data_IF_281058011999
#
_entry.id   IF_281058011999
#
_cell.length_a   1.000
_cell.length_b   1.000
_cell.length_c   1.000
_cell.angle_alpha   90.00
_cell.angle_beta   90.00
_cell.angle_gamma   90.00
#
_symmetry.space_group_name_H-M   'P 1'
#
loop_
_entity.id
_entity.type
_entity.pdbx_description
1 polymer ?
#
# COMPACT_ATOMS: atom_id res chain seq x y z
N UNK A 1 -39.69 -20.74 -1.19
CA UNK A 1 -39.10 -20.07 -2.01
C UNK A 1 -38.36 -18.76 -0.86
N UNK A 2 -36.93 -20.01 -0.41
CA UNK A 2 -35.57 -19.24 0.56
C UNK A 2 -35.36 -18.35 0.07
N UNK A 3 -35.17 -16.96 0.55
CA UNK A 3 -34.08 -15.90 -0.40
C UNK A 3 -33.15 -16.08 0.60
N UNK A 4 -32.44 -16.59 -0.01
CA UNK A 4 -30.57 -17.37 0.82
C UNK A 4 -29.99 -15.81 0.50
N UNK A 5 -30.04 -15.27 1.74
CA UNK A 5 -29.24 -14.08 2.12
C UNK A 5 -27.67 -14.76 1.79
N UNK A 6 -27.27 -14.10 0.58
CA UNK A 6 -25.92 -14.70 0.52
C UNK A 6 -25.47 -13.10 0.68
N UNK A 7 -25.22 -12.81 2.35
CA UNK A 7 -24.05 -11.84 2.63
C UNK A 7 -22.67 -11.85 1.61
N UNK A 8 -22.61 -11.48 1.11
CA UNK A 8 -20.86 -11.26 0.11
C UNK A 8 -20.10 -11.47 0.96
N UNK A 9 -18.99 -12.51 1.37
CA UNK A 9 -18.40 -12.86 1.89
C UNK A 9 -17.23 -11.97 1.90
N UNK A 10 -16.08 -11.76 3.03
CA UNK A 10 -15.57 -10.89 3.38
C UNK A 10 -14.53 -10.14 1.96
N UNK A 11 -14.40 -11.06 1.32
CA UNK A 11 -12.74 -11.66 0.37
C UNK A 11 -13.91 -10.59 -1.02
N UNK A 12 -15.46 -11.38 -1.29
CA UNK A 12 -16.22 -10.59 -2.55
C UNK A 12 -16.48 -9.01 -1.96
N UNK A 13 -16.63 -8.81 -1.02
CA UNK A 13 -16.51 -7.25 -0.83
C UNK A 13 -15.26 -6.33 -0.93
N UNK A 14 -14.08 -7.28 -0.55
CA UNK A 14 -12.59 -6.73 -0.89
C UNK A 14 -12.57 -6.92 -2.44
N UNK A 15 -13.08 -7.44 -3.01
CA UNK A 15 -12.50 -7.86 -4.41
C UNK A 15 -13.98 -6.68 -5.07
N UNK A 16 -14.95 -6.57 -5.26
CA UNK A 16 -15.25 -5.40 -5.62
C UNK A 16 -15.24 -4.03 -5.10
N UNK A 17 -14.39 -4.10 -4.10
CA UNK A 17 -13.80 -2.41 -3.80
C UNK A 17 -12.71 -2.27 -4.46
N UNK A 18 -12.08 -3.11 -4.84
CA UNK A 18 -10.58 -3.01 -5.41
C UNK A 18 -10.77 -3.20 -6.51
N UNK A 19 -11.78 -3.81 -7.36
CA UNK A 19 -12.02 -4.35 -8.42
C UNK A 19 -11.06 -5.06 -9.73
N UNK A 20 -11.03 -5.95 -8.17
CA UNK A 20 -10.42 -7.33 -8.96
C UNK A 20 -11.01 -8.28 -9.31
N UNK A 21 -10.28 -9.07 -10.27
CA UNK A 21 -10.98 -9.90 -11.06
C UNK A 21 -11.29 -11.61 -10.59
N UNK A 22 -10.55 -11.73 -9.65
CA UNK A 22 -10.66 -13.00 -9.06
C UNK A 22 -9.93 -12.61 -7.48
N UNK A 23 -10.94 -13.58 -6.53
CA UNK A 23 -10.69 -13.88 -5.08
C UNK A 23 -9.35 -14.02 -4.83
N UNK A 24 -8.30 -15.23 -5.93
CA UNK A 24 -7.16 -15.14 -5.59
C UNK A 24 -5.81 -13.99 -5.96
N UNK A 25 -6.47 -12.92 -6.48
CA UNK A 25 -5.98 -11.96 -6.61
C UNK A 25 -5.99 -11.13 -5.30
N UNK A 26 -7.25 -10.90 -4.62
CA UNK A 26 -7.64 -10.34 -3.07
C UNK A 26 -6.55 -11.34 -2.25
N UNK A 27 -6.20 -12.62 -2.49
CA UNK A 27 -4.93 -13.59 -1.33
C UNK A 27 -4.11 -12.66 -1.58
N UNK A 28 -3.46 -12.78 -3.32
CA UNK A 28 -2.09 -12.14 -3.12
C UNK A 28 -1.77 -10.91 -2.79
N UNK A 29 -2.45 -10.04 -2.94
CA UNK A 29 -2.56 -9.04 -2.69
C UNK A 29 -2.23 -8.74 -1.23
N UNK A 30 -3.47 -9.36 -0.51
CA UNK A 30 -3.00 -9.72 1.39
C UNK A 30 -1.82 -9.57 1.51
N UNK A 31 -1.26 -11.12 0.84
CA UNK A 31 0.19 -11.63 0.82
C UNK A 31 1.05 -11.06 0.86
N UNK A 32 0.98 -10.17 -0.53
CA UNK A 32 2.24 -8.80 -0.60
C UNK A 32 2.20 -7.55 1.01
N UNK A 33 0.87 -7.40 1.09
CA UNK A 33 0.90 -6.23 2.11
C UNK A 33 1.07 -7.31 3.62
N UNK A 34 1.30 -8.35 3.84
CA UNK A 34 1.48 -8.68 5.08
C UNK A 34 2.94 -8.88 4.80
N UNK A 35 4.15 -9.17 3.96
CA UNK A 35 5.15 -9.16 3.39
C UNK A 35 5.87 -7.99 3.18
N UNK A 36 5.24 -7.02 2.79
CA UNK A 36 5.78 -5.53 2.74
C UNK A 36 5.61 -5.02 4.04
N UNK A 37 4.33 -5.22 5.04
CA UNK A 37 4.24 -4.44 5.74
C UNK A 37 5.62 -5.37 7.11
N UNK A 38 5.97 -6.25 7.28
CA UNK A 38 6.80 -7.20 7.71
C UNK A 38 8.21 -6.57 7.32
N UNK A 39 8.37 -6.18 5.86
CA UNK A 39 10.07 -5.81 5.49
C UNK A 39 10.16 -4.93 6.02
N UNK A 40 9.38 -3.74 6.10
CA UNK A 40 9.60 -2.05 6.34
C UNK A 40 9.77 -2.49 7.88
N UNK A 41 8.76 -2.93 8.69
CA UNK A 41 9.34 -2.93 10.32
C UNK A 41 10.70 -3.45 10.19
N UNK A 42 10.90 -4.10 10.13
CA UNK A 42 12.80 -4.57 9.88
C UNK A 42 13.43 -3.34 9.68
N UNK A 43 13.23 -2.73 8.49
CA UNK A 43 14.48 -1.34 7.89
C UNK A 43 13.70 -0.17 9.08
N UNK A 44 12.68 -0.45 9.17
CA UNK A 44 12.23 0.98 10.36
C UNK A 44 13.93 1.31 11.67
N UNK A 45 14.02 0.24 12.05
CA UNK A 45 15.21 0.21 12.70
C UNK A 45 16.69 0.51 11.89
N UNK A 46 17.01 0.16 11.37
CA UNK A 46 18.41 0.43 10.58
C UNK A 46 18.13 1.68 10.02
N UNK A 47 17.13 2.46 9.34
CA UNK A 47 16.82 3.60 8.85
C UNK A 47 16.88 4.87 10.50
N UNK A 48 16.27 4.62 11.29
CA UNK A 48 16.29 5.49 12.42
C UNK A 48 17.78 5.40 13.09
N UNK A 49 18.25 4.57 12.63
CA UNK A 49 20.00 4.58 13.42
C UNK A 49 20.76 4.91 12.43
N UNK A 50 20.74 4.95 11.33
CA UNK A 50 21.32 5.37 9.89
C UNK A 50 21.17 7.07 10.13
N UNK A 51 20.23 7.41 10.47
CA UNK A 51 19.55 8.83 10.65
C UNK A 51 20.08 9.59 11.76
N UNK A 52 21.01 9.17 12.11
CA UNK A 52 21.85 9.62 13.77
C UNK A 52 21.00 10.10 14.54
N UNK A 53 19.82 9.31 14.56
CA UNK A 53 18.48 10.58 15.12
C UNK A 53 19.08 10.40 16.66
N UNK A 54 19.10 11.63 17.18
CA UNK A 54 19.48 11.79 18.57
C UNK A 54 18.07 11.96 18.78
N UNK A 55 17.50 11.27 19.77
CA UNK A 55 15.99 10.91 19.95
C UNK A 55 15.38 12.83 20.83
N UNK A 56 14.61 13.19 19.55
CA UNK A 56 13.02 14.16 19.76
C UNK A 56 12.70 15.00 18.97
N UNK A 57 13.29 15.24 17.75
CA UNK A 57 13.76 16.01 16.73
C UNK A 57 11.93 15.31 16.02
N UNK A 58 10.77 16.05 15.67
CA UNK A 58 9.83 15.97 15.20
C UNK A 58 9.74 16.00 13.49
N UNK A 59 10.71 16.83 13.29
CA UNK A 59 11.19 16.87 11.88
C UNK A 59 12.08 15.34 11.34
N UNK A 60 12.60 14.86 12.21
CA UNK A 60 12.80 13.24 11.88
C UNK A 60 11.71 12.12 11.93
N UNK A 61 10.69 12.48 12.48
CA UNK A 61 9.82 11.70 12.74
C UNK A 61 9.08 12.11 11.23
N UNK A 62 8.90 13.06 10.73
CA UNK A 62 8.15 13.28 10.26
C UNK A 62 9.36 13.07 8.50
N UNK A 63 10.37 12.95 8.13
CA UNK A 63 11.64 12.51 7.17
C UNK A 63 11.21 11.63 6.89
N UNK A 64 11.42 10.28 7.92
CA UNK A 64 11.31 9.08 8.28
C UNK A 64 9.57 8.89 7.61
N UNK A 65 8.91 9.31 8.10
CA UNK A 65 7.37 8.98 7.33
C UNK A 65 7.10 9.34 5.96
N UNK A 66 7.92 10.26 5.18
CA UNK A 66 7.69 10.99 3.88
C UNK A 66 8.99 10.00 2.97
N UNK A 67 10.01 9.57 3.55
CA UNK A 67 10.50 8.43 3.05
C UNK A 67 10.49 7.03 3.03
N UNK A 68 9.75 7.03 4.15
CA UNK A 68 9.09 5.14 4.26
C UNK A 68 7.92 4.89 2.81
N UNK A 69 7.18 5.89 2.85
CA UNK A 69 6.44 5.98 2.30
C UNK A 69 6.22 5.99 0.86
N UNK A 70 7.22 6.50 0.23
CA UNK A 70 7.41 5.82 -1.30
C UNK A 70 8.35 4.58 -1.25
N UNK A 71 9.33 4.88 -0.43
CA UNK A 71 9.57 3.60 -0.46
C UNK A 71 8.67 1.58 -0.29
N UNK A 72 7.70 1.73 0.82
CA UNK A 72 6.52 0.92 0.74
C UNK A 72 5.84 0.92 -0.69
N UNK A 73 5.68 1.94 -1.56
CA UNK A 73 4.99 2.14 -2.64
C UNK A 73 5.60 1.70 -3.68
N UNK A 74 6.79 1.71 -3.44
CA UNK A 74 8.51 1.09 -4.35
C UNK A 74 8.07 -0.68 -4.22
N UNK A 75 8.46 -1.27 -3.03
CA UNK A 75 8.18 -2.61 -2.06
C UNK A 75 6.75 -3.11 -3.04
N UNK A 76 5.66 -2.41 -2.80
CA UNK A 76 4.28 -3.16 -3.55
C UNK A 76 4.36 -3.27 -4.35
N UNK A 77 5.35 -2.41 -5.77
CA UNK A 77 5.16 -2.57 -7.21
C UNK A 77 6.60 -3.64 -7.10
N UNK A 78 7.22 -4.31 -6.45
CA UNK A 78 8.43 -5.02 -6.94
C UNK A 78 7.42 -6.35 -6.07
N UNK A 79 6.88 -6.63 -5.26
CA UNK A 79 6.62 -7.69 -4.90
C UNK A 79 4.99 -7.89 -5.66
N UNK A 80 4.59 -7.57 -5.80
CA UNK A 80 3.58 -7.25 -7.02
C UNK A 80 3.81 -7.31 -8.76
N UNK A 81 4.84 -7.12 -8.69
CA UNK A 81 5.55 -7.48 -10.30
C UNK A 81 5.79 -9.19 -10.09
N UNK A 82 6.16 -9.56 -8.81
CA UNK A 82 6.57 -10.95 -8.50
C UNK A 82 5.63 -11.97 -8.47
N UNK A 83 3.99 -11.31 -7.84
CA UNK A 83 2.77 -12.23 -7.33
C UNK A 83 2.16 -11.71 -8.94
N UNK A 84 2.35 -11.20 -10.49
CA UNK A 84 2.02 -11.33 -11.03
C UNK A 84 0.53 -9.88 -10.76
N UNK A 85 0.49 -9.18 -10.16
CA UNK A 85 -0.52 -8.20 -9.31
C UNK A 85 -0.12 -6.62 -9.70
N UNK A 86 0.95 -6.23 -10.53
CA UNK A 86 1.73 -5.10 -10.73
C UNK A 86 0.73 -3.92 -11.68
N UNK A 87 0.01 -4.70 -12.31
CA UNK A 87 -0.99 -3.38 -12.96
C UNK A 87 -2.57 -2.84 -12.03
N UNK A 88 -2.52 -3.87 -10.90
CA UNK A 88 -3.62 -3.69 -9.69
C UNK A 88 -2.61 -2.44 -8.83
N UNK A 89 -1.29 -2.65 -8.96
CA UNK A 89 -0.78 -1.47 -7.76
C UNK A 89 -0.51 -0.40 -8.26
N UNK A 90 -0.03 -0.71 -9.65
CA UNK A 90 0.53 0.34 -10.09
C UNK A 90 -0.80 1.93 -11.16
N UNK A 91 -2.02 1.31 -10.71
CA UNK A 91 -3.27 2.31 -10.81
C UNK A 91 -3.19 2.54 -9.91
N UNK A 92 -3.09 1.62 -8.51
CA UNK A 92 -3.39 2.19 -6.86
C UNK A 92 -2.96 3.77 -6.86
N UNK A 93 -0.96 3.52 -6.98
CA UNK A 93 -0.16 4.55 -7.26
C UNK A 93 -0.71 6.00 -7.80
N UNK A 94 -0.72 5.53 -9.45
CA UNK A 94 -1.18 6.49 -10.56
C UNK A 94 -2.43 7.15 -9.54
N UNK A 95 -3.71 6.26 -8.69
CA UNK A 95 -4.57 7.13 -8.51
C UNK A 95 -4.54 7.93 -7.25
N UNK A 96 -3.34 7.63 -6.18
CA UNK A 96 -3.13 8.65 -5.39
C UNK A 96 -2.02 9.25 -6.18
N UNK A 97 -1.33 9.48 -6.92
CA UNK A 97 -0.43 10.53 -7.65
C UNK A 97 -1.46 11.72 -8.34
N UNK A 98 -2.79 10.67 -9.20
CA UNK A 98 -3.44 11.77 -9.77
C UNK A 98 -4.28 12.85 -8.84
N UNK A 99 -4.32 12.85 -7.38
CA UNK A 99 -5.15 13.18 -6.46
C UNK A 99 -4.22 13.98 -5.54
N UNK A 100 -3.09 13.80 -5.11
CA UNK A 100 -1.86 14.50 -4.90
C UNK A 100 -1.38 15.97 -5.91
N UNK A 101 -1.08 15.44 -7.29
CA UNK A 101 -1.41 16.26 -8.50
C UNK A 101 -2.14 17.02 -8.86
N UNK A 102 -3.91 16.32 -8.51
CA UNK A 102 -4.44 17.26 -8.79
C UNK A 102 -4.93 18.73 -7.99
N UNK A 103 -4.62 18.29 -6.30
CA UNK A 103 -3.98 19.07 -5.57
C UNK A 103 -3.19 20.07 -5.54
N UNK A 104 -2.30 20.12 -6.60
CA UNK A 104 -1.19 20.92 -6.91
C UNK A 104 -1.67 21.46 -7.98
N UNK A 105 -2.01 21.03 -8.90
CA UNK A 105 -2.99 21.75 -10.51
C UNK A 105 -3.97 22.67 -9.74
N UNK A 106 -4.88 22.76 -8.58
CA UNK A 106 -6.16 23.00 -8.67
C UNK A 106 -5.67 24.65 -8.03
N UNK A 107 -4.34 24.97 -7.78
CA UNK A 107 -3.81 26.67 -7.10
C UNK A 107 -3.34 27.38 -8.53
N UNK A 108 -3.77 27.25 -9.76
CA UNK A 108 -3.76 28.05 -10.90
C UNK A 108 -4.89 28.36 -11.51
#
# INVERSE_FOLDING_TARGET
MSAENDKPGFLQRLQTKWKLDSLLQVVLVLVVFACTGFTILFIKNPILDFFGVEKGGFVNTILYLLLVLPLYQIFLLIYGFIFGQFKFFWEKEKQIFRRIGGLFSRKK
#
